data_IF_220310273694
#
_entry.id   IF_220310273694
#
_cell.length_a   1.000
_cell.length_b   1.000
_cell.length_c   1.000
_cell.angle_alpha   90.00
_cell.angle_beta   90.00
_cell.angle_gamma   90.00
#
_symmetry.space_group_name_H-M   'P 1'
#
loop_
_entity.id
_entity.type
_entity.pdbx_description
1 polymer ?
#
# COMPACT_ATOMS: atom_id res chain seq x y z
N UNK A 1 17.25 -1.96 -21.96
CA UNK A 1 16.40 -1.06 -20.99
C UNK A 1 15.17 -1.21 -20.34
N UNK A 2 14.56 -2.69 -20.70
CA UNK A 2 13.75 -3.34 -19.74
C UNK A 2 14.08 -3.08 -18.47
N UNK A 3 14.90 -3.04 -17.62
CA UNK A 3 15.33 -3.42 -16.49
C UNK A 3 15.61 -1.57 -15.70
N UNK A 4 15.83 -1.34 -16.61
CA UNK A 4 15.72 -0.02 -15.91
C UNK A 4 14.52 0.54 -15.61
N UNK A 5 13.31 0.85 -16.99
CA UNK A 5 12.39 0.79 -17.07
C UNK A 5 11.39 0.26 -15.79
N UNK A 6 11.65 -1.00 -15.12
CA UNK A 6 11.34 -1.72 -14.11
C UNK A 6 11.60 -1.35 -13.16
N UNK A 7 12.57 -0.78 -12.82
CA UNK A 7 13.65 -0.09 -11.34
C UNK A 7 12.74 1.22 -11.60
N UNK A 8 11.94 2.11 -12.28
CA UNK A 8 11.80 3.25 -12.03
C UNK A 8 9.92 3.00 -12.05
N UNK A 9 9.57 1.90 -11.97
CA UNK A 9 8.18 1.65 -11.97
C UNK A 9 7.81 0.57 -10.60
N UNK A 10 8.18 1.16 -8.94
CA UNK A 10 7.76 0.17 -8.16
C UNK A 10 6.55 -0.33 -7.76
N UNK A 11 5.78 0.25 -8.40
CA UNK A 11 4.36 -0.38 -8.35
C UNK A 11 3.31 -0.60 -9.27
N UNK A 12 2.20 -1.07 -9.21
CA UNK A 12 1.39 -1.66 -10.10
C UNK A 12 0.30 -0.69 -10.97
N UNK A 13 0.23 0.60 -9.65
CA UNK A 13 -0.68 1.85 -9.83
C UNK A 13 0.74 2.98 -9.45
N UNK A 14 0.83 3.61 -10.44
CA UNK A 14 1.54 4.86 -9.96
C UNK A 14 1.02 6.12 -10.88
N UNK A 15 1.12 7.46 -10.23
CA UNK A 15 1.01 8.41 -10.66
C UNK A 15 1.86 9.22 -11.96
N UNK A 16 2.52 10.00 -12.12
CA UNK A 16 3.05 10.88 -13.15
C UNK A 16 5.03 11.03 -12.05
N UNK A 17 4.43 11.27 -10.35
CA UNK A 17 5.53 11.37 -9.54
C UNK A 17 5.14 12.84 -9.29
N UNK A 18 4.01 13.36 -9.40
CA UNK A 18 3.57 14.64 -8.96
C UNK A 18 2.12 14.80 -8.17
N UNK A 19 2.19 15.51 -6.94
CA UNK A 19 0.83 15.14 -6.79
C UNK A 19 0.52 17.22 -5.80
N UNK A 20 -0.72 17.50 -5.98
CA UNK A 20 -1.33 18.79 -5.23
C UNK A 20 -2.48 18.29 -4.26
N UNK A 21 -1.91 18.76 -3.36
CA UNK A 21 -3.16 18.61 -2.43
C UNK A 21 -2.98 19.38 -0.93
N UNK A 22 -4.37 19.92 -1.09
CA UNK A 22 -5.25 20.84 0.06
C UNK A 22 -5.94 20.41 0.88
N UNK A 23 -5.65 20.77 2.29
CA UNK A 23 -6.23 20.53 3.32
C UNK A 23 -7.51 21.60 3.79
N UNK A 24 -8.19 20.68 3.59
CA UNK A 24 -9.98 21.73 3.94
C UNK A 24 -9.91 22.19 5.23
N UNK A 25 -9.08 21.92 6.21
CA UNK A 25 -9.42 22.70 7.56
C UNK A 25 -8.38 24.10 8.13
N UNK A 26 -7.09 23.59 7.25
CA UNK A 26 -6.08 24.71 7.87
C UNK A 26 -5.94 25.57 6.25
N UNK A 27 -6.20 24.78 5.19
CA UNK A 27 -5.90 25.79 3.94
C UNK A 27 -4.43 25.75 3.56
N UNK A 28 -3.78 24.71 4.09
CA UNK A 28 -2.34 23.94 4.17
C UNK A 28 -2.48 23.51 2.60
N UNK A 29 -1.43 24.05 1.84
CA UNK A 29 -1.22 23.25 0.51
C UNK A 29 0.49 23.26 -0.38
N UNK A 30 0.75 22.26 -0.90
CA UNK A 30 1.66 21.23 -1.00
C UNK A 30 1.26 20.63 -2.84
N UNK A 31 1.86 21.30 -3.41
CA UNK A 31 1.88 20.68 -5.17
C UNK A 31 3.81 20.10 -5.04
N UNK A 32 3.77 19.09 -5.54
CA UNK A 32 5.37 18.62 -5.33
C UNK A 32 5.44 17.64 -6.27
N UNK A 33 6.91 17.20 -6.15
CA UNK A 33 7.37 16.35 -7.40
C UNK A 33 7.85 15.29 -6.53
N UNK A 34 7.40 14.40 -5.54
CA UNK A 34 7.84 13.50 -5.12
C UNK A 34 8.97 11.96 -5.52
N UNK A 35 8.35 12.04 -6.63
CA UNK A 35 9.20 10.89 -7.48
C UNK A 35 10.86 11.51 -8.45
N UNK A 36 11.25 11.65 -8.31
CA UNK A 36 12.46 12.03 -9.58
C UNK A 36 12.81 11.27 -11.13
N UNK A 37 13.25 11.19 -11.80
CA UNK A 37 13.20 10.71 -13.00
C UNK A 37 13.74 9.28 -13.14
N UNK A 38 14.89 9.27 -11.97
CA UNK A 38 15.56 7.61 -12.26
C UNK A 38 14.69 7.27 -11.07
N UNK A 39 13.16 7.16 -10.78
CA UNK A 39 12.41 6.39 -9.56
C UNK A 39 12.46 6.84 -8.46
N UNK A 40 13.66 7.19 -7.72
CA UNK A 40 13.77 7.98 -6.27
C UNK A 40 12.79 8.80 -5.79
N UNK A 41 12.14 8.73 -4.70
CA UNK A 41 11.63 9.68 -3.87
C UNK A 41 12.07 10.77 -3.39
N UNK A 42 11.89 11.35 -3.23
CA UNK A 42 12.26 13.04 -2.86
C UNK A 42 11.74 13.38 -1.51
N UNK A 43 12.53 13.17 -0.07
CA UNK A 43 12.52 12.97 1.42
C UNK A 43 11.25 14.50 1.69
N UNK A 44 12.02 15.30 1.10
CA UNK A 44 11.74 16.93 1.53
C UNK A 44 10.40 17.37 0.87
N UNK A 45 9.90 16.19 -0.52
CA UNK A 45 8.79 16.63 -0.86
C UNK A 45 7.89 15.87 -0.11
N UNK A 46 8.60 14.47 -0.22
CA UNK A 46 7.73 13.73 0.83
C UNK A 46 6.99 14.10 2.10
N UNK A 47 8.18 14.92 3.11
CA UNK A 47 7.57 15.82 4.37
C UNK A 47 6.60 17.14 4.28
N UNK A 48 6.67 17.58 3.22
CA UNK A 48 5.71 18.53 3.00
C UNK A 48 4.14 17.80 2.49
N UNK A 49 3.83 16.93 2.12
CA UNK A 49 3.08 15.92 1.60
C UNK A 49 2.45 15.55 3.17
N UNK A 50 3.55 14.93 4.17
CA UNK A 50 3.36 14.92 5.58
C UNK A 50 2.40 15.43 6.21
N UNK A 51 2.66 16.73 6.08
CA UNK A 51 2.26 18.22 6.80
C UNK A 51 0.82 18.20 6.45
N UNK A 52 0.69 18.36 5.01
CA UNK A 52 -0.81 18.39 4.63
C UNK A 52 -1.44 17.91 5.14
N UNK A 53 -1.29 16.08 5.07
CA UNK A 53 -2.26 15.15 5.81
C UNK A 53 -1.97 14.91 7.40
N UNK A 54 -1.35 15.89 8.06
CA UNK A 54 -1.62 15.51 9.38
C UNK A 54 -2.56 15.62 10.20
N UNK A 55 -2.68 15.19 11.36
CA UNK A 55 -3.72 14.96 12.12
C UNK A 55 -4.13 16.40 12.46
N UNK A 56 -5.51 16.79 12.68
CA UNK A 56 -6.26 17.70 12.39
C UNK A 56 -6.20 18.66 14.11
N UNK A 57 -6.49 17.62 15.05
CA UNK A 57 -6.84 18.11 16.12
C UNK A 57 -5.42 18.07 17.50
N UNK A 58 -4.18 17.71 16.70
CA UNK A 58 -2.78 18.08 17.46
C UNK A 58 -1.68 18.07 16.66
N UNK A 59 -1.62 18.44 15.56
CA UNK A 59 -0.91 18.92 14.07
C UNK A 59 0.42 17.43 13.89
N UNK A 60 -0.17 16.22 14.46
CA UNK A 60 0.79 15.43 14.53
C UNK A 60 1.20 13.96 13.45
N UNK A 61 2.88 14.45 13.15
CA UNK A 61 2.71 14.05 11.71
C UNK A 61 3.27 12.34 12.08
N UNK A 62 3.12 11.80 10.70
CA UNK A 62 4.08 10.54 10.72
C UNK A 62 4.16 10.26 9.59
N UNK A 63 5.45 8.88 9.07
CA UNK A 63 5.13 9.51 7.15
C UNK A 63 4.26 8.41 6.80
N UNK A 64 3.74 9.56 5.04
CA UNK A 64 2.89 8.34 4.68
C UNK A 64 2.89 7.88 3.66
N UNK A 65 2.21 6.69 3.29
CA UNK A 65 2.96 5.28 2.28
C UNK A 65 2.92 6.01 0.79
N UNK A 66 4.34 5.26 0.52
CA UNK A 66 4.34 5.61 -1.17
C UNK A 66 3.80 5.13 -2.06
N UNK A 67 2.95 3.90 -1.30
CA UNK A 67 1.90 3.69 -2.42
C UNK A 67 0.44 4.32 -2.32
N UNK A 68 0.43 4.65 -1.08
CA UNK A 68 -0.82 5.98 -1.02
C UNK A 68 -0.54 7.45 -1.55
N UNK A 69 0.66 7.84 -1.56
CA UNK A 69 1.27 8.71 -2.47
C UNK A 69 0.84 8.49 -3.95
N UNK A 70 1.68 7.13 -4.53
CA UNK A 70 1.51 7.47 -6.19
C UNK A 70 -0.46 6.90 -6.26
N UNK A 71 -0.97 6.32 -5.63
CA UNK A 71 -2.68 5.93 -5.75
C UNK A 71 -3.05 7.29 -6.14
N UNK A 72 -3.22 8.75 -5.04
CA UNK A 72 -3.59 9.57 -5.02
C UNK A 72 -2.94 10.27 -6.32
N UNK A 73 -1.80 10.26 -6.41
CA UNK A 73 -1.05 11.06 -7.74
C UNK A 73 -2.07 10.21 -9.22
N UNK A 74 -2.24 9.17 -9.00
CA UNK A 74 -2.69 8.61 -10.10
C UNK A 74 -4.50 9.12 -10.08
N UNK A 75 -4.85 9.49 -8.89
CA UNK A 75 -6.52 9.58 -8.56
C UNK A 75 -6.92 11.14 -9.39
N UNK A 76 -5.84 12.01 -8.28
CA UNK A 76 -5.57 13.20 -9.04
C UNK A 76 -5.40 13.45 -10.85
N UNK A 77 -4.91 12.86 -11.37
CA UNK A 77 -5.33 12.56 -12.97
C UNK A 77 -6.25 12.21 -13.44
N UNK A 78 -7.26 11.02 -12.73
CA UNK A 78 -8.25 10.33 -13.15
C UNK A 78 -9.41 11.67 -12.79
N UNK A 79 -9.13 12.40 -11.43
CA UNK A 79 -10.42 13.28 -11.38
C UNK A 79 -10.08 14.60 -12.30
N UNK A 80 -9.39 14.95 -13.24
CA UNK A 80 -9.09 15.78 -14.20
C UNK A 80 -7.72 17.07 -13.45
N UNK A 81 -6.85 16.05 -12.80
CA UNK A 81 -5.57 16.98 -12.57
C UNK A 81 -5.64 18.35 -12.18
N UNK A 82 -7.01 18.24 -11.27
CA UNK A 82 -7.12 19.15 -9.99
C UNK A 82 -6.29 18.88 -8.37
N UNK A 83 -6.02 19.97 -8.07
CA UNK A 83 -5.32 19.62 -6.38
C UNK A 83 -6.51 18.81 -5.80
N UNK A 84 -6.01 18.15 -5.12
CA UNK A 84 -7.29 16.91 -3.78
C UNK A 84 -7.20 17.76 -2.52
N UNK A 85 -9.01 17.95 -2.17
CA UNK A 85 -8.57 18.41 -1.02
C UNK A 85 -9.43 17.13 -0.38
N UNK A 86 -8.34 16.99 0.91
CA UNK A 86 -7.87 16.37 1.55
C UNK A 86 -8.72 16.82 3.38
N UNK A 87 -10.19 15.75 3.61
CA UNK A 87 -10.76 16.24 4.56
C UNK A 87 -10.12 15.15 5.58
N UNK A 88 -9.63 14.34 5.63
CA UNK A 88 -8.71 13.35 6.47
C UNK A 88 -7.82 12.68 6.02
N UNK A 89 -6.17 13.30 6.67
CA UNK A 89 -5.19 12.09 6.72
C UNK A 89 -5.06 11.18 7.59
N UNK A 90 -3.47 10.91 8.13
CA UNK A 90 -2.97 10.69 9.08
C UNK A 90 -4.20 11.27 10.39
N UNK A 91 -4.21 10.35 11.23
CA UNK A 91 -5.15 10.40 12.25
C UNK A 91 -4.33 10.02 13.59
N UNK A 92 -4.25 10.67 14.70
CA UNK A 92 -3.73 10.32 15.87
C UNK A 92 -4.56 9.28 16.74
N UNK A 93 -3.66 8.40 17.53
CA UNK A 93 -4.68 7.94 18.39
C UNK A 93 -5.16 8.61 19.42
N UNK A 94 -4.88 10.47 19.93
CA UNK A 94 -5.79 10.40 20.87
C UNK A 94 -7.12 11.60 19.94
N UNK A 95 -7.08 12.07 19.16
CA UNK A 95 -7.92 12.21 17.49
C UNK A 95 -8.44 11.31 17.28
N UNK A 96 -8.09 9.90 16.65
CA UNK A 96 -9.17 9.23 16.59
C UNK A 96 -10.30 8.15 17.63
N UNK A 97 -9.51 8.34 18.38
CA UNK A 97 -10.22 7.85 19.96
C UNK A 97 -11.39 9.38 20.49
N UNK A 98 -11.01 10.53 19.89
CA UNK A 98 -11.85 11.57 20.23
C UNK A 98 -13.16 11.78 19.37
N UNK A 99 -12.90 11.46 17.79
CA UNK A 99 -13.99 10.75 16.97
C UNK A 99 -14.78 9.96 17.50
N UNK A 100 -14.67 8.48 17.56
CA UNK A 100 -14.85 7.61 18.01
C UNK A 100 -15.86 7.90 19.51
N UNK A 101 -15.04 8.98 20.18
CA UNK A 101 -16.38 9.33 21.65
C UNK A 101 -17.12 10.31 21.08
N UNK A 102 -16.79 10.75 19.58
CA UNK A 102 -18.08 12.02 19.11
C UNK A 102 -19.23 10.94 18.49
N UNK A 103 -19.17 9.48 18.73
CA UNK A 103 -19.97 8.59 17.91
C UNK A 103 -19.79 8.92 16.45
N UNK A 104 -18.55 9.17 15.85
CA UNK A 104 -18.13 8.47 14.48
C UNK A 104 -18.22 7.21 14.34
N UNK A 105 -18.40 6.82 13.17
CA UNK A 105 -18.20 5.44 12.54
C UNK A 105 -16.43 5.74 12.24
N UNK A 106 -15.49 5.06 13.91
CA UNK A 106 -13.72 4.91 13.40
C UNK A 106 -13.49 2.96 13.44
N UNK A 107 -13.42 2.96 12.72
CA UNK A 107 -12.75 1.12 13.02
C UNK A 107 -11.66 0.72 13.40
N UNK A 108 -11.67 -0.25 14.66
CA UNK A 108 -10.56 -0.36 15.50
C UNK A 108 -9.22 -0.51 14.67
N UNK A 109 -8.91 -1.19 13.84
CA UNK A 109 -7.70 -1.20 12.78
C UNK A 109 -7.88 0.04 11.69
N UNK A 110 -8.23 1.05 11.64
CA UNK A 110 -8.28 2.34 10.84
C UNK A 110 -7.14 2.35 10.32
N UNK A 111 -6.82 2.87 8.92
CA UNK A 111 -5.85 2.66 8.52
C UNK A 111 -5.54 4.22 8.73
N UNK A 112 -6.31 5.09 8.87
CA UNK A 112 -5.64 6.46 8.97
C UNK A 112 -5.08 6.66 10.13
N UNK A 113 -4.70 5.55 11.38
CA UNK A 113 -3.76 6.03 12.68
C UNK A 113 -2.49 5.42 12.13
N UNK A 114 -2.29 4.70 10.78
CA UNK A 114 -1.09 3.83 10.23
C UNK A 114 -0.56 5.05 8.98
N UNK A 115 -1.36 5.95 8.57
CA UNK A 115 -0.52 7.15 7.32
C UNK A 115 -0.61 6.38 5.71
N UNK A 116 -2.09 5.49 6.14
CA UNK A 116 -2.04 3.95 4.94
C UNK A 116 -3.97 4.51 4.00
N UNK A 117 -4.15 5.92 5.00
CA UNK A 117 -5.51 5.85 3.90
C UNK A 117 -5.93 8.02 4.77
N UNK A 118 -6.64 8.06 3.26
CA UNK A 118 -7.12 9.45 2.99
C UNK A 118 -8.77 9.40 2.82
N UNK A 119 -9.34 10.88 3.44
CA UNK A 119 -10.75 10.72 2.41
C UNK A 119 -10.76 12.08 1.81
N UNK A 120 -11.27 12.16 1.16
CA UNK A 120 -11.10 13.43 0.18
C UNK A 120 -12.61 13.46 -0.29
N UNK A 121 -12.35 15.42 -0.41
CA UNK A 121 -13.69 15.68 -1.33
C UNK A 121 -13.83 15.68 -2.49
N UNK A 122 -15.03 15.46 -3.46
CA UNK A 122 -15.04 15.28 -4.80
C UNK A 122 -16.02 16.22 -5.00
N UNK A 123 -16.47 16.40 -6.24
CA UNK A 123 -17.78 16.89 -6.66
C UNK A 123 -18.97 15.46 -6.58
N UNK A 124 -20.31 15.61 -6.15
CA UNK A 124 -21.36 14.59 -6.07
C UNK A 124 -21.27 13.98 -7.11
N UNK A 125 -21.13 14.53 -8.50
CA UNK A 125 -21.61 14.29 -9.89
C UNK A 125 -20.34 12.89 -10.16
N UNK A 126 -18.78 13.44 -9.63
CA UNK A 126 -17.91 12.80 -10.05
C UNK A 126 -17.76 11.44 -9.17
N UNK A 127 -18.23 11.53 -7.74
CA UNK A 127 -17.46 10.17 -6.92
C UNK A 127 -18.56 8.96 -7.43
N UNK A 128 -19.49 8.44 -8.11
CA UNK A 128 -19.43 7.63 -8.32
C UNK A 128 -18.72 6.52 -9.42
N UNK A 129 -18.47 7.65 -10.08
CA UNK A 129 -17.19 7.60 -11.61
C UNK A 129 -15.77 7.22 -11.04
N UNK A 130 -15.38 7.95 -9.98
CA UNK A 130 -14.19 7.91 -9.38
C UNK A 130 -13.98 6.19 -8.48
N UNK A 131 -15.15 6.13 -7.67
CA UNK A 131 -15.15 4.91 -6.62
C UNK A 131 -15.36 3.89 -7.61
N UNK A 132 -15.52 3.84 -8.45
CA UNK A 132 -15.31 2.91 -9.74
C UNK A 132 -14.00 2.61 -10.08
N UNK A 133 -13.54 3.68 -10.58
CA UNK A 133 -12.37 3.52 -11.60
C UNK A 133 -11.57 3.02 -10.02
N UNK A 134 -11.18 3.27 -8.44
CA UNK A 134 -10.81 2.93 -7.87
C UNK A 134 -10.26 1.23 -7.67
N UNK A 135 -11.88 0.92 -7.54
CA UNK A 135 -12.45 -0.28 -7.36
C UNK A 135 -11.33 -1.15 -8.47
N UNK A 136 -11.93 -1.09 -9.67
CA UNK A 136 -11.32 -1.02 -10.91
C UNK A 136 -9.79 -1.73 -10.72
N UNK A 137 -8.63 -0.79 -10.32
CA UNK A 137 -7.72 -0.95 -9.33
C UNK A 137 -7.52 -2.47 -8.84
N UNK A 138 -8.61 -2.84 -8.14
CA UNK A 138 -7.94 -4.11 -6.87
C UNK A 138 -6.98 -4.28 -6.46
N UNK A 139 -6.43 -3.26 -6.31
CA UNK A 139 -5.53 -3.22 -5.13
C UNK A 139 -5.41 -2.37 -3.88
N UNK A 140 -6.61 -1.81 -3.50
CA UNK A 140 -7.05 -0.86 -2.63
C UNK A 140 -8.03 -0.96 -1.50
N UNK A 141 -8.01 0.11 -0.44
CA UNK A 141 -9.62 0.02 -0.03
C UNK A 141 -10.32 1.56 -0.94
N UNK A 142 -11.90 1.52 -1.20
CA UNK A 142 -12.41 2.78 -1.37
C UNK A 142 -13.56 2.45 -0.94
N UNK A 143 -14.28 3.71 0.25
CA UNK A 143 -15.22 4.21 0.61
C UNK A 143 -15.87 5.10 0.14
N UNK A 144 -17.26 4.56 -0.31
CA UNK A 144 -17.61 5.98 -1.13
C UNK A 144 -19.06 6.44 0.04
N UNK A 145 -18.77 7.76 0.34
CA UNK A 145 -19.96 8.91 1.61
C UNK A 145 -20.42 9.09 0.19
N UNK A 146 -21.26 9.33 -0.18
CA UNK A 146 -22.23 10.01 -0.87
C UNK A 146 -22.96 11.17 -0.37
N UNK A 147 -23.71 11.47 0.56
CA UNK A 147 -23.92 12.30 1.74
C UNK A 147 -23.52 13.40 1.99
N UNK A 148 -21.79 12.49 2.61
CA UNK A 148 -20.72 13.87 3.14
C UNK A 148 -20.37 14.25 2.19
N UNK A 149 -20.24 13.81 0.92
CA UNK A 149 -19.35 14.02 -0.22
C UNK A 149 -18.12 13.86 -0.43
N UNK A 150 -17.53 12.62 0.15
CA UNK A 150 -16.31 12.13 0.09
C UNK A 150 -15.94 11.08 -0.69
N UNK A 151 -14.71 10.65 -0.91
CA UNK A 151 -14.36 9.39 -1.24
C UNK A 151 -12.91 9.24 -0.21
N UNK A 152 -13.68 7.87 0.36
CA UNK A 152 -12.25 7.24 0.89
C UNK A 152 -11.47 6.17 0.37
N UNK A 153 -10.46 6.59 0.60
CA UNK A 153 -9.13 5.80 -0.55
C UNK A 153 -8.19 5.24 0.61
N UNK A 154 -7.73 4.21 0.99
CA UNK A 154 -6.58 3.18 1.37
C UNK A 154 -5.63 2.53 0.50
N UNK A 155 -4.70 2.28 0.97
CA UNK A 155 -3.46 0.72 0.52
C UNK A 155 -3.77 -0.35 1.57
N UNK A 156 -4.85 -0.79 2.26
CA UNK A 156 -4.86 -1.59 2.65
C UNK A 156 -5.13 -3.31 1.58
N UNK A 157 -5.56 -4.00 2.17
CA UNK A 157 -6.50 -5.04 1.60
C UNK A 157 -7.95 -4.71 0.30
N UNK A 158 -7.52 -5.05 -0.92
CA UNK A 158 -8.98 -4.94 -1.23
C UNK A 158 -10.39 -5.22 -0.86
N UNK A 159 -10.91 -3.78 -0.70
CA UNK A 159 -12.49 -4.10 -0.25
C UNK A 159 -12.86 -2.75 -0.38
N UNK A 160 -14.36 -2.73 -0.95
CA UNK A 160 -15.12 -1.75 -1.03
C UNK A 160 -15.96 -1.59 -0.62
N UNK A 161 -16.71 -0.52 -0.31
CA UNK A 161 -17.94 -0.46 0.85
C UNK A 161 -18.28 1.17 0.57
N UNK A 162 -20.13 0.91 1.05
CA UNK A 162 -20.84 2.34 1.08
C UNK A 162 -20.88 2.76 2.66
N UNK A 163 -21.57 3.81 2.54
CA UNK A 163 -21.38 4.26 4.38
C UNK A 163 -22.15 3.51 4.73
N UNK A 164 -23.22 3.01 4.34
CA UNK A 164 -24.17 1.93 4.51
C UNK A 164 -23.94 0.39 5.01
N UNK A 165 -23.05 0.30 4.04
CA UNK A 165 -22.09 -1.37 4.39
C UNK A 165 -20.98 -1.14 4.68
N UNK A 166 -20.53 -0.25 5.30
CA UNK A 166 -19.57 -0.44 6.11
C UNK A 166 -19.01 -1.23 7.17
N UNK A 167 -19.87 -1.53 8.05
CA UNK A 167 -20.20 -2.64 9.00
C UNK A 167 -19.01 -2.19 10.25
N UNK A 168 -18.63 -1.01 10.46
CA UNK A 168 -17.97 -0.24 10.96
C UNK A 168 -18.35 -0.89 12.74
N UNK A 169 -19.48 -0.60 12.99
CA UNK A 169 -20.28 -1.26 14.18
C UNK A 169 -20.00 -2.32 14.24
N UNK A 170 -19.89 -3.28 13.60
CA UNK A 170 -19.44 -4.75 13.78
C UNK A 170 -18.05 -5.19 14.61
N UNK A 171 -17.46 -4.16 14.56
CA UNK A 171 -15.98 -4.21 14.51
C UNK A 171 -14.58 -5.30 14.36
N UNK A 172 -15.45 -5.24 12.87
CA UNK A 172 -14.15 -6.83 12.45
C UNK A 172 -13.22 -6.77 12.52
N UNK A 173 -12.56 -5.87 12.89
CA UNK A 173 -10.97 -5.98 12.63
C UNK A 173 -10.48 -6.26 14.04
N UNK A 174 -11.58 -6.51 14.89
CA UNK A 174 -10.94 -6.75 16.36
C UNK A 174 -10.26 -8.15 16.92
N UNK A 175 -9.50 -8.23 17.80
CA UNK A 175 -8.33 -9.21 17.76
C UNK A 175 -7.53 -9.38 16.61
N UNK A 176 -7.36 -8.54 16.11
CA UNK A 176 -6.21 -9.15 14.66
C UNK A 176 -6.91 -9.79 13.43
N UNK A 177 -8.66 -9.90 13.78
CA UNK A 177 -9.02 -10.44 12.65
C UNK A 177 -8.89 -9.87 10.92
N UNK A 178 -8.07 -8.57 11.11
CA UNK A 178 -8.10 -8.10 9.90
C UNK A 178 -6.82 -7.47 9.60
N UNK A 179 -5.98 -8.03 10.39
CA UNK A 179 -4.37 -7.88 10.64
C UNK A 179 -3.87 -8.04 8.85
N UNK A 180 -3.28 -7.35 8.50
CA UNK A 180 -2.56 -7.57 7.33
C UNK A 180 -1.01 -7.42 7.01
N UNK A 181 -0.75 -8.08 6.14
CA UNK A 181 0.87 -7.68 5.68
C UNK A 181 1.48 -6.95 4.14
N UNK A 182 2.27 -6.19 4.35
CA UNK A 182 2.21 -5.38 2.78
C UNK A 182 3.80 -4.94 2.93
N UNK A 183 4.24 -5.44 1.39
CA UNK A 183 5.43 -5.21 0.62
C UNK A 183 5.95 -3.82 0.97
N UNK A 184 7.23 -2.99 0.79
CA UNK A 184 7.23 -1.60 0.57
C UNK A 184 6.74 -1.66 -0.97
N UNK A 185 6.99 -1.98 -2.04
CA UNK A 185 6.68 -1.82 -2.97
C UNK A 185 5.88 -3.01 -3.71
N UNK A 186 5.38 -2.76 -4.82
CA UNK A 186 4.99 -4.24 -5.61
C UNK A 186 5.90 -4.74 -6.79
N UNK A 187 7.15 -4.34 -7.26
CA UNK A 187 8.15 -4.62 -7.97
C UNK A 187 9.44 -4.84 -7.29
N UNK A 188 10.10 -5.87 -7.65
CA UNK A 188 11.10 -6.07 -7.12
C UNK A 188 12.16 -6.86 -7.98
N UNK A 189 13.34 -6.37 -7.83
CA UNK A 189 14.46 -7.29 -8.85
C UNK A 189 14.70 -8.81 -7.70
N UNK A 190 15.65 -9.84 -8.91
CA UNK A 190 15.85 -10.87 -7.93
C UNK A 190 17.09 -11.03 -7.22
N UNK A 191 17.00 -11.49 -6.07
CA UNK A 191 17.63 -11.20 -5.24
C UNK A 191 17.53 -10.01 -4.18
N UNK A 192 16.61 -9.28 -4.75
CA UNK A 192 16.63 -7.87 -3.93
C UNK A 192 15.45 -8.24 -2.68
N UNK A 193 16.29 -7.94 -1.37
CA UNK A 193 15.36 -7.85 -0.28
C UNK A 193 13.81 -6.52 -0.01
N UNK A 194 12.82 -7.66 0.54
CA UNK A 194 11.39 -6.93 0.55
C UNK A 194 11.68 -6.49 1.80
N UNK A 195 11.01 -5.05 2.69
CA UNK A 195 10.76 -4.69 3.65
C UNK A 195 9.07 -5.02 3.88
N UNK A 196 8.66 -5.65 4.80
CA UNK A 196 7.22 -6.13 4.63
C UNK A 196 7.03 -5.55 6.26
N UNK A 197 6.07 -4.97 5.82
CA UNK A 197 5.52 -4.13 7.40
C UNK A 197 3.59 -5.08 7.87
N UNK A 198 3.77 -5.14 9.00
CA UNK A 198 2.29 -5.75 9.33
C UNK A 198 1.37 -4.49 10.04
N UNK A 199 0.01 -4.59 9.65
CA UNK A 199 -0.87 -2.93 9.74
C UNK A 199 -1.95 -3.93 10.54
N UNK A 200 -2.80 -2.95 11.13
CA UNK A 200 -4.30 -3.29 11.35
C UNK A 200 -3.86 -4.07 13.07
N UNK A 201 -2.39 -4.57 13.51
CA UNK A 201 -2.80 -4.99 14.78
C UNK A 201 -3.30 -4.19 16.34
N UNK A 202 -4.53 -5.41 16.41
CA UNK A 202 -5.17 -4.67 17.53
C UNK A 202 -4.87 -5.11 18.99
N UNK A 203 -4.29 -6.19 18.84
CA UNK A 203 -3.91 -6.93 19.99
C UNK A 203 -2.34 -7.71 20.09
N UNK A 204 -1.21 -6.84 20.35
CA UNK A 204 -0.09 -7.23 20.48
C UNK A 204 0.11 -8.16 21.74
N UNK A 205 1.30 -8.76 21.98
CA UNK A 205 2.02 -9.29 20.42
C UNK A 205 1.64 -10.04 19.66
N UNK A 206 2.18 -10.22 18.18
CA UNK A 206 1.58 -11.31 17.17
C UNK A 206 3.08 -11.77 17.13
N UNK A 207 3.41 -13.37 17.29
CA UNK A 207 4.35 -14.06 17.23
C UNK A 207 4.45 -14.34 15.48
N UNK A 208 4.93 -14.01 14.52
CA UNK A 208 5.65 -14.28 13.15
C UNK A 208 6.57 -15.28 13.39
N UNK A 209 6.88 -16.81 12.34
CA UNK A 209 7.35 -17.34 11.82
C UNK A 209 8.27 -16.70 10.98
N UNK A 210 9.82 -16.94 11.40
CA UNK A 210 11.18 -17.06 10.49
C UNK A 210 10.92 -17.84 8.99
N UNK A 211 10.01 -17.58 8.68
CA UNK A 211 9.92 -18.75 7.10
C UNK A 211 8.64 -17.77 6.60
N UNK A 212 8.72 -17.71 5.12
CA UNK A 212 7.41 -16.86 4.72
C UNK A 212 7.05 -17.94 3.19
N UNK A 213 6.31 -18.26 2.66
CA UNK A 213 5.79 -18.69 1.38
C UNK A 213 5.57 -17.16 0.06
N UNK A 214 6.10 -17.74 -1.25
CA UNK A 214 5.62 -17.01 -2.34
C UNK A 214 5.61 -18.37 -3.67
N UNK A 215 4.07 -18.38 -3.97
CA UNK A 215 3.80 -18.89 -5.22
C UNK A 215 4.23 -20.59 -4.53
N UNK A 216 4.53 -20.89 -3.48
CA UNK A 216 4.08 -22.29 -3.23
C UNK A 216 6.21 -22.46 -2.78
N UNK A 217 7.04 -21.55 -2.79
CA UNK A 217 8.53 -21.46 -2.30
C UNK A 217 8.68 -21.18 -1.26
N UNK A 218 9.65 -21.37 -0.27
CA UNK A 218 9.57 -21.03 1.03
C UNK A 218 10.79 -19.68 0.64
N UNK A 219 10.54 -18.59 1.69
CA UNK A 219 11.36 -17.41 1.75
C UNK A 219 12.15 -17.51 3.21
N UNK A 220 13.11 -16.74 2.72
CA UNK A 220 13.25 -16.47 4.57
C UNK A 220 12.78 -14.92 5.11
N UNK A 221 12.64 -15.01 6.84
CA UNK A 221 12.23 -13.94 7.21
C UNK A 221 13.38 -13.12 8.59
N UNK A 222 13.33 -12.39 7.62
CA UNK A 222 14.64 -11.83 9.19
C UNK A 222 13.68 -10.41 9.74
N UNK A 223 14.44 -10.15 10.99
CA UNK A 223 13.62 -8.94 11.65
C UNK A 223 14.42 -8.46 12.65
N UNK A 224 14.81 -7.55 13.38
CA UNK A 224 15.36 -7.14 14.38
C UNK A 224 14.28 -6.83 15.51
N UNK A 225 13.83 -7.96 15.90
CA UNK A 225 12.51 -7.96 16.67
C UNK A 225 13.25 -8.76 18.00
N UNK A 226 12.38 -9.13 19.36
CA UNK A 226 12.63 -10.15 19.82
C UNK A 226 12.45 -11.52 19.16
N UNK A 227 12.74 -12.20 19.28
CA UNK A 227 12.98 -13.95 18.73
C UNK A 227 12.84 -14.95 19.73
N UNK A 228 11.41 -15.42 20.34
CA UNK A 228 11.86 -16.98 21.16
C UNK A 228 10.88 -17.83 20.53
N UNK A 229 11.29 -19.37 20.23
CA UNK A 229 10.97 -20.29 19.41
C UNK A 229 10.78 -20.28 18.21
N UNK A 230 11.23 -19.99 17.37
CA UNK A 230 12.05 -19.27 15.91
C UNK A 230 10.69 -18.31 15.34
N UNK A 231 10.49 -18.06 16.02
CA UNK A 231 8.72 -16.47 15.78
C UNK A 231 9.52 -15.34 16.56
N UNK A 232 9.33 -14.18 15.54
CA UNK A 232 9.56 -13.09 16.06
C UNK A 232 8.66 -12.31 16.66
N UNK A 233 8.36 -11.64 18.06
CA UNK A 233 7.47 -11.12 18.33
C UNK A 233 7.23 -9.54 18.18
N UNK A 234 5.73 -9.44 17.44
CA UNK A 234 5.18 -8.10 16.72
C UNK A 234 4.97 -7.48 17.81
N UNK A 235 5.35 -6.52 18.04
CA UNK A 235 4.85 -5.71 19.46
C UNK A 235 3.35 -4.36 19.07
N UNK A 236 3.61 -4.04 17.83
CA UNK A 236 2.54 -2.90 17.27
C UNK A 236 2.73 -3.22 15.70
N UNK A 237 1.37 -2.46 15.37
CA UNK A 237 1.51 -2.40 14.08
C UNK A 237 2.79 -1.26 13.30
N UNK A 238 3.37 -1.57 11.84
CA UNK A 238 4.72 -0.84 11.74
C UNK A 238 5.66 -1.08 11.63
N UNK A 239 5.53 -2.49 12.66
CA UNK A 239 7.00 -3.47 12.99
C UNK A 239 7.56 -4.06 11.29
N UNK A 240 8.52 -3.81 10.95
CA UNK A 240 9.32 -4.07 9.73
C UNK A 240 10.07 -5.53 10.03
N UNK A 241 9.62 -6.77 8.49
CA UNK A 241 10.36 -7.46 8.70
C UNK A 241 11.42 -7.56 6.87
N UNK A 242 12.23 -8.17 7.10
CA UNK A 242 12.94 -8.27 5.71
C UNK A 242 12.36 -9.78 4.92
N UNK A 243 12.11 -9.89 4.09
CA UNK A 243 11.78 -11.27 3.45
C UNK A 243 13.08 -11.13 2.27
N UNK A 244 13.27 -12.60 1.93
CA UNK A 244 14.53 -12.62 1.12
C UNK A 244 14.38 -13.97 0.57
N UNK A 245 14.86 -14.49 -0.67
CA UNK A 245 14.89 -15.48 -1.51
C UNK A 245 13.97 -15.86 -2.53
N UNK A 246 13.29 -14.47 -2.79
CA UNK A 246 11.94 -14.47 -4.00
C UNK A 246 11.98 -15.53 -4.91
N UNK A 247 11.77 -16.26 -5.58
CA UNK A 247 12.01 -16.73 -6.90
C UNK A 247 11.00 -15.88 -7.70
N UNK A 248 11.85 -15.67 -9.10
CA UNK A 248 10.88 -14.60 -9.78
C UNK A 248 9.42 -15.28 -10.09
N UNK A 249 8.57 -14.06 -10.05
CA UNK A 249 7.00 -14.22 -10.08
C UNK A 249 6.19 -12.90 -10.65
N UNK A 250 4.97 -13.87 -11.30
CA UNK A 250 4.51 -12.47 -11.89
C UNK A 250 3.56 -11.49 -11.33
N UNK A 251 2.91 -12.36 -10.26
CA UNK A 251 2.07 -11.28 -9.70
C UNK A 251 1.37 -13.14 -7.98
N UNK A 252 2.11 -12.58 -7.15
CA UNK A 252 1.41 -13.60 -5.96
C UNK A 252 1.98 -12.89 -4.48
N UNK A 253 0.73 -12.91 -3.53
CA UNK A 253 1.20 -12.31 -2.18
C UNK A 253 2.68 -13.08 -1.99
N UNK A 254 3.74 -12.36 -1.01
CA UNK A 254 3.98 -13.03 0.33
C UNK A 254 3.07 -13.48 1.22
N UNK A 255 3.19 -15.03 1.37
CA UNK A 255 2.27 -15.10 3.03
C UNK A 255 3.07 -15.83 3.78
N UNK A 256 3.12 -14.82 4.67
CA UNK A 256 3.08 -14.76 6.60
C UNK A 256 2.74 -15.85 7.41
N UNK A 257 3.25 -16.65 8.20
CA UNK A 257 2.75 -17.77 9.09
C UNK A 257 3.12 -17.33 10.69
N UNK A 258 1.70 -17.42 11.36
CA UNK A 258 1.46 -16.83 12.39
C UNK A 258 2.01 -18.33 13.58
N UNK A 259 2.31 -18.09 14.31
CA UNK A 259 2.67 -19.10 15.83
C UNK A 259 1.94 -18.82 16.54
N UNK A 260 2.05 -20.21 16.98
CA UNK A 260 0.98 -19.94 18.51
C UNK A 260 1.93 -20.06 19.74
N UNK A 261 1.19 -19.65 20.59
CA UNK A 261 -0.35 -19.30 21.01
C UNK A 261 -0.34 -18.03 20.30
N UNK A 262 -1.52 -18.00 19.20
CA UNK A 262 -2.30 -16.77 18.91
C UNK A 262 -3.32 -15.98 19.65
N UNK A 263 -2.85 -14.60 19.59
CA UNK A 263 -3.45 -13.74 20.36
C UNK A 263 -5.47 -13.75 19.81
N UNK A 264 -6.20 -13.54 20.40
CA UNK A 264 -7.68 -13.82 20.13
C UNK A 264 -8.20 -14.75 18.47
N UNK A 265 -8.37 -13.70 17.73
CA UNK A 265 -8.86 -14.01 16.01
C UNK A 265 -7.94 -13.71 15.29
N UNK A 266 -6.20 -13.36 15.53
CA UNK A 266 -5.32 -13.61 15.10
C UNK A 266 -5.13 -15.35 13.65
N UNK A 267 -5.02 -14.55 12.83
CA UNK A 267 -4.70 -15.62 11.47
C UNK A 267 -3.82 -16.63 11.42
N UNK A 268 -4.25 -17.26 11.27
CA UNK A 268 -2.82 -18.09 11.25
C UNK A 268 -2.02 -18.42 9.59
N UNK A 269 -2.54 -17.16 8.65
CA UNK A 269 -1.62 -16.65 7.57
C UNK A 269 -1.80 -15.38 7.43
N UNK A 270 -1.03 -14.38 7.39
CA UNK A 270 -0.90 -13.30 6.81
C UNK A 270 -0.78 -12.71 5.79
N UNK A 271 -1.16 -12.06 4.57
CA UNK A 271 -0.77 -11.96 3.50
C UNK A 271 -0.51 -10.63 2.99
N UNK A 272 0.92 -10.36 1.89
CA UNK A 272 0.92 -9.04 1.70
C UNK A 272 -0.22 -8.65 0.25
N UNK A 273 0.01 -7.70 -0.14
CA UNK A 273 -0.15 -7.64 -1.43
C UNK A 273 -0.01 -7.85 -2.21
N UNK A 274 -0.08 -8.27 -3.44
CA UNK A 274 0.66 -8.70 -4.73
C UNK A 274 2.06 -8.10 -5.46
N UNK A 275 2.84 -9.35 -5.43
CA UNK A 275 4.44 -8.59 -6.35
C UNK A 275 4.65 -9.26 -7.32
N UNK A 276 5.04 -8.62 -7.91
CA UNK A 276 6.37 -9.10 -9.16
C UNK A 276 7.85 -9.04 -9.08
N UNK A 277 8.36 -10.34 -8.88
CA UNK A 277 10.06 -10.73 -9.02
C UNK A 277 10.46 -10.72 -10.50
N UNK A 278 11.24 -9.48 -10.84
CA UNK A 278 11.62 -9.73 -12.18
C UNK A 278 13.03 -10.08 -12.45
N UNK A 279 13.76 -10.77 -13.18
CA UNK A 279 15.00 -11.14 -13.62
C UNK A 279 15.31 -10.11 -14.09
N UNK A 280 16.93 -9.86 -13.75
CA UNK A 280 17.77 -8.92 -14.19
C UNK A 280 18.41 -9.66 -15.26
N UNK A 281 18.28 -10.42 -15.60
CA UNK A 281 19.06 -10.67 -17.24
C UNK A 281 19.36 -9.57 -18.61
N UNK A 282 19.77 -9.00 -18.28
CA UNK A 282 20.72 -8.52 -19.58
C UNK A 282 21.91 -9.63 -20.30
N UNK A 283 21.05 -10.61 -20.29
CA UNK A 283 21.49 -11.49 -21.78
C UNK A 283 20.26 -11.40 -22.85
N UNK A 284 20.83 -10.24 -23.64
CA UNK A 284 20.65 -10.33 -24.59
C UNK A 284 20.70 -12.49 -25.42
N UNK A 285 20.09 -13.15 -25.51
CA UNK A 285 19.92 -13.94 -26.34
C UNK A 285 19.81 -13.92 -27.28
N UNK A 286 21.25 -13.51 -28.16
CA UNK A 286 21.77 -14.08 -28.87
C UNK A 286 20.88 -15.10 -29.99
N UNK A 287 20.00 -15.27 -30.77
CA UNK A 287 19.69 -16.55 -31.47
C UNK A 287 20.13 -15.84 -32.47
N UNK A 288 21.15 -15.91 -33.19
CA UNK A 288 21.68 -16.00 -34.75
C UNK A 288 20.16 -16.90 -35.60
N UNK A 289 20.20 -16.79 -36.97
CA UNK A 289 19.19 -16.97 -37.73
C UNK A 289 18.58 -16.66 -38.79
N UNK A 290 19.33 -15.47 -39.54
CA UNK A 290 18.90 -15.29 -41.03
C UNK A 290 18.65 -16.73 -41.94
N UNK A 291 17.38 -16.88 -42.27
CA UNK A 291 17.89 -18.03 -43.44
C UNK A 291 18.02 -17.58 -44.53
N UNK A 292 19.62 -17.50 -45.13
CA UNK A 292 19.86 -17.24 -46.61
C UNK A 292 18.66 -17.69 -47.53
N UNK A 293 18.47 -16.56 -48.07
CA UNK A 293 17.63 -16.59 -49.68
C UNK A 293 18.49 -17.61 -50.66
N UNK A 294 18.15 -18.99 -50.74
CA UNK A 294 18.56 -19.24 -51.88
C UNK A 294 17.56 -19.32 -52.98
N UNK A 295 17.94 -18.16 -53.70
CA UNK A 295 16.92 -18.21 -55.10
C UNK A 295 18.07 -19.18 -55.90
N UNK A 296 18.38 -20.02 -56.85
CA UNK A 296 17.13 -20.53 -57.70
C UNK A 296 17.28 -20.51 -59.13
N UNK A 297 18.01 -21.07 -59.60
CA UNK A 297 18.42 -21.29 -60.97
C UNK A 297 17.27 -21.99 -61.81
N UNK A 298 16.76 -20.93 -62.71
CA UNK A 298 15.76 -22.05 -63.65
C UNK A 298 15.98 -21.55 -64.95
N UNK A 299 16.70 -23.02 -65.95
CA UNK A 299 16.48 -22.78 -67.34
C UNK A 299 15.91 -22.21 -68.15
#
# INVERSE_FOLDING_TARGET
MLPALLLASRFFVMGDGTLSLVNAHTDDRATVHYRRKDGSYAADELARLRHVVRSQGDAREIDVSLRLVEVLSWLEHTAGGKPLVVLSGYRSPDYNQGLKAQGKAVAGGSLHTEGLATDLAFPRDQLPRLWHRVRDLDCCGAGYYAKEGFLHVDVGRPRFWEATTSRVDENLSAGNARMFARTEFDRYATGEGMAVTLHAITVPPVLIRREATLAGERLRVDAELPEHDGCYEVGASGARLRVSGAPRVHRAPVVLSTCEPRAERTPETVETNPIEVYGTDTALEGREGTPARAAGTRE
#
